data_IF_948041719862
#
_entry.id   IF_948041719862
#
_cell.length_a   1.000
_cell.length_b   1.000
_cell.length_c   1.000
_cell.angle_alpha   90.00
_cell.angle_beta   90.00
_cell.angle_gamma   90.00
#
_symmetry.space_group_name_H-M   'P 1'
#
loop_
_entity.id
_entity.type
_entity.pdbx_description
1 polymer ?
#
# COMPACT_ATOMS: atom_id res chain seq x y z
N UNK A 1 -0.23 27.79 -9.28
CA UNK A 1 -0.12 26.68 -10.34
C UNK A 1 0.07 25.09 -9.44
N UNK A 2 -0.59 23.86 -9.09
CA UNK A 2 -0.93 23.19 -8.11
C UNK A 2 0.51 22.24 -8.80
N UNK A 3 1.45 22.11 -7.67
CA UNK A 3 2.54 21.18 -8.53
C UNK A 3 2.37 19.71 -9.27
N UNK A 4 2.77 19.71 -10.29
CA UNK A 4 2.67 18.32 -11.11
C UNK A 4 1.50 17.87 -11.75
N UNK A 5 1.10 18.68 -12.43
CA UNK A 5 -0.35 18.85 -13.49
C UNK A 5 0.35 18.73 -14.70
N UNK A 6 1.83 19.01 -14.78
CA UNK A 6 2.62 18.54 -16.40
C UNK A 6 3.03 17.36 -16.10
N UNK A 7 2.85 16.87 -15.31
CA UNK A 7 4.17 15.49 -14.88
C UNK A 7 3.34 14.35 -16.16
N UNK A 8 2.17 14.46 -16.46
CA UNK A 8 1.42 13.30 -17.40
C UNK A 8 2.14 13.45 -18.94
N UNK A 9 2.50 15.15 -18.60
CA UNK A 9 3.26 15.46 -20.36
C UNK A 9 4.51 15.07 -20.65
N UNK A 10 5.34 15.40 -19.49
CA UNK A 10 6.71 15.35 -19.34
C UNK A 10 7.03 13.76 -19.43
N UNK A 11 6.05 13.26 -18.39
CA UNK A 11 6.58 11.47 -18.29
C UNK A 11 5.99 10.28 -18.84
N UNK A 12 4.99 10.75 -19.54
CA UNK A 12 4.05 10.02 -19.96
C UNK A 12 2.79 9.36 -18.46
N UNK A 13 1.98 8.29 -19.62
CA UNK A 13 1.02 8.31 -18.30
C UNK A 13 1.22 7.36 -17.16
N UNK A 14 0.78 6.46 -16.38
CA UNK A 14 1.09 6.23 -15.12
C UNK A 14 1.29 4.75 -15.83
N UNK A 15 0.40 4.05 -16.69
CA UNK A 15 0.63 2.54 -17.03
C UNK A 15 2.00 2.66 -18.06
N UNK A 16 2.05 3.81 -18.77
CA UNK A 16 3.43 3.42 -19.29
C UNK A 16 4.39 4.04 -18.35
N UNK A 17 4.38 4.58 -17.57
CA UNK A 17 5.88 4.42 -16.43
C UNK A 17 5.91 3.45 -15.83
N UNK A 18 4.81 2.40 -15.92
CA UNK A 18 4.73 1.00 -14.56
C UNK A 18 5.00 0.03 -15.89
N UNK A 19 4.96 0.12 -16.61
CA UNK A 19 5.31 -0.82 -17.67
C UNK A 19 6.89 -0.71 -18.16
N UNK A 20 7.25 0.48 -18.08
CA UNK A 20 9.03 1.10 -18.31
C UNK A 20 9.49 0.30 -17.20
N UNK A 21 8.98 0.43 -15.81
CA UNK A 21 9.64 0.04 -15.02
C UNK A 21 9.05 -1.69 -14.14
N UNK A 22 8.55 -2.59 -15.32
CA UNK A 22 8.13 -3.76 -15.00
C UNK A 22 7.48 -3.87 -14.00
N UNK A 23 6.47 -2.85 -13.78
CA UNK A 23 5.45 -2.89 -12.20
C UNK A 23 3.99 -2.93 -12.91
N UNK A 24 3.06 -3.42 -12.28
CA UNK A 24 1.75 -3.27 -12.05
C UNK A 24 1.57 -1.64 -11.30
N UNK A 25 0.46 -0.81 -11.89
CA UNK A 25 -0.06 0.47 -11.17
C UNK A 25 -0.93 -0.09 -9.54
N UNK A 26 -0.82 0.92 -9.39
CA UNK A 26 -1.71 0.58 -8.09
C UNK A 26 -3.36 0.64 -8.39
N UNK A 27 -4.00 -0.40 -8.43
CA UNK A 27 -5.21 -0.74 -8.18
C UNK A 27 -6.63 0.46 -7.09
N UNK A 28 -7.74 1.10 -7.98
CA UNK A 28 -8.35 1.87 -7.02
C UNK A 28 -8.58 0.84 -5.68
N UNK A 29 -8.39 1.71 -4.41
CA UNK A 29 -8.43 0.99 -3.29
C UNK A 29 -6.51 1.21 -2.92
N UNK A 30 -6.11 0.34 -3.60
CA UNK A 30 -4.09 0.65 -3.37
C UNK A 30 -3.72 1.24 -2.83
N UNK A 31 -2.16 1.43 -1.99
CA UNK A 31 -1.62 2.52 -1.77
C UNK A 31 -0.06 1.70 -1.63
N UNK A 32 0.57 2.80 -2.41
CA UNK A 32 2.15 2.42 -1.52
C UNK A 32 2.62 3.08 -0.52
N UNK A 33 3.47 2.73 0.43
CA UNK A 33 4.06 3.75 2.12
C UNK A 33 5.15 3.00 1.88
N UNK A 34 6.24 4.23 2.21
CA UNK A 34 7.30 3.60 2.69
C UNK A 34 7.05 3.53 4.85
N UNK A 35 7.88 2.61 5.62
CA UNK A 35 7.67 2.53 6.80
C UNK A 35 8.66 2.03 7.43
N UNK A 36 8.76 2.40 8.26
CA UNK A 36 9.74 1.92 9.49
C UNK A 36 9.44 0.60 9.97
N UNK A 37 10.03 -0.61 9.87
CA UNK A 37 9.86 -1.95 10.58
C UNK A 37 11.46 -2.21 11.33
N UNK A 38 11.21 -2.47 12.66
CA UNK A 38 11.92 -3.37 13.47
C UNK A 38 12.13 -4.92 13.33
N UNK A 39 13.01 -5.90 12.96
CA UNK A 39 12.84 -7.34 13.57
C UNK A 39 14.04 -7.16 12.97
N UNK A 40 14.70 -8.93 13.48
CA UNK A 40 15.91 -9.54 12.91
C UNK A 40 16.23 -9.10 12.01
N UNK A 41 17.39 -8.62 11.33
CA UNK A 41 18.44 -8.49 9.55
C UNK A 41 17.85 -9.80 8.67
N UNK A 42 17.87 -10.70 9.42
CA UNK A 42 17.82 -11.74 8.50
C UNK A 42 15.84 -11.79 7.98
N UNK A 43 15.41 -11.02 8.67
CA UNK A 43 13.71 -11.33 8.53
C UNK A 43 13.28 -10.45 7.38
N UNK A 44 14.54 -8.85 7.30
CA UNK A 44 14.41 -7.88 6.76
C UNK A 44 14.60 -7.99 4.98
N UNK A 45 15.81 -8.93 5.03
CA UNK A 45 16.55 -9.15 3.72
C UNK A 45 15.17 -9.90 2.70
N UNK A 46 14.90 -11.01 3.93
CA UNK A 46 13.59 -12.05 3.31
C UNK A 46 12.27 -10.86 2.69
N UNK A 47 11.82 -10.00 3.04
CA UNK A 47 11.27 -9.16 3.42
C UNK A 47 11.47 -7.86 2.49
N UNK A 48 12.32 -7.71 1.61
CA UNK A 48 12.61 -6.46 0.83
C UNK A 48 13.24 -7.42 -0.11
N UNK A 49 13.45 -9.06 -0.35
CA UNK A 49 13.57 -9.87 -1.67
C UNK A 49 12.04 -10.00 -1.99
N UNK A 50 10.47 -9.67 -1.58
CA UNK A 50 9.30 -10.00 -1.96
C UNK A 50 8.82 -8.85 -2.90
N UNK A 51 8.08 -9.25 -3.98
CA UNK A 51 7.53 -8.78 -4.91
C UNK A 51 6.24 -7.56 -4.05
N UNK A 52 6.50 -6.44 -5.00
CA UNK A 52 5.37 -5.67 -4.02
C UNK A 52 4.25 -6.20 -3.33
N UNK A 53 3.60 -6.79 -4.25
CA UNK A 53 2.25 -7.33 -4.06
C UNK A 53 2.48 -8.80 -2.94
N UNK A 54 3.40 -9.28 -2.72
CA UNK A 54 4.18 -10.36 -1.39
C UNK A 54 3.98 -9.78 -0.40
N UNK A 55 4.44 -8.02 -0.38
CA UNK A 55 4.78 -7.62 0.88
C UNK A 55 3.57 -7.14 1.19
N UNK A 56 2.17 -6.55 0.61
CA UNK A 56 1.23 -6.65 0.89
C UNK A 56 0.27 -7.67 1.27
N UNK A 57 0.83 -8.86 0.71
CA UNK A 57 -0.23 -9.77 1.71
C UNK A 57 0.62 -10.27 2.62
N UNK A 58 1.71 -10.08 2.95
CA UNK A 58 2.92 -10.10 4.45
C UNK A 58 1.52 -9.49 5.32
N UNK A 59 1.71 -7.99 5.40
CA UNK A 59 1.26 -6.96 5.56
C UNK A 59 -0.50 -7.06 6.19
N UNK A 60 -1.15 -7.99 5.19
CA UNK A 60 -2.25 -8.84 5.40
C UNK A 60 -2.63 -9.72 6.60
N UNK A 61 -1.52 -10.58 6.71
CA UNK A 61 -1.53 -11.61 7.21
C UNK A 61 -1.07 -11.30 8.55
N UNK A 62 -0.23 -10.20 8.79
CA UNK A 62 0.19 -9.96 10.19
C UNK A 62 -0.99 -9.14 10.82
N UNK A 63 -2.01 -8.09 9.55
CA UNK A 63 -2.79 -7.63 10.57
C UNK A 63 -3.99 -8.92 11.25
N UNK A 64 -4.28 -9.70 10.52
CA UNK A 64 -4.99 -10.45 10.76
C UNK A 64 -4.65 -11.14 11.58
N UNK A 65 -3.67 -11.40 11.55
CA UNK A 65 -3.05 -12.36 12.88
C UNK A 65 -3.52 -11.91 14.52
N UNK A 66 -3.01 -10.93 14.12
CA UNK A 66 -3.04 -9.68 15.58
C UNK A 66 -4.03 -9.10 15.83
N UNK A 67 -5.28 -9.45 14.91
CA UNK A 67 -6.82 -9.37 15.12
C UNK A 67 -7.60 -7.84 14.55
N UNK A 68 -6.79 -7.30 14.05
CA UNK A 68 -6.34 -5.65 13.95
C UNK A 68 -7.20 -5.30 12.78
N UNK A 69 -7.59 -6.62 11.37
CA UNK A 69 -7.97 -6.40 10.59
C UNK A 69 -9.67 -6.34 10.06
N UNK A 70 -10.44 -6.94 11.25
CA UNK A 70 -11.75 -6.58 11.43
C UNK A 70 -11.90 -5.24 12.64
N UNK A 71 -12.63 -4.37 11.36
CA UNK A 71 -13.51 -3.43 11.97
C UNK A 71 -14.52 -3.42 12.32
N UNK A 72 -14.88 -3.57 13.74
CA UNK A 72 -15.70 -3.37 14.59
C UNK A 72 -16.12 -2.25 13.62
N UNK A 73 -17.13 -2.07 13.04
CA UNK A 73 -18.17 -1.27 12.37
C UNK A 73 -18.54 -0.35 14.03
N UNK A 74 -17.98 0.95 14.16
CA UNK A 74 -18.59 1.72 14.82
C UNK A 74 -19.69 1.74 15.11
N UNK A 75 -20.26 1.63 16.32
CA UNK A 75 -22.05 1.29 16.18
C UNK A 75 -22.41 2.85 15.79
N UNK A 76 -23.11 2.65 15.19
CA UNK A 76 -23.94 4.54 15.39
C UNK A 76 -24.93 4.68 16.45
N UNK A 77 -24.26 4.75 17.21
CA UNK A 77 -24.93 4.92 18.65
C UNK A 77 -26.03 6.39 17.82
N UNK A 78 -26.73 6.37 17.05
CA UNK A 78 -27.89 7.05 16.92
C UNK A 78 -28.82 6.88 17.99
N UNK A 79 -28.37 7.71 18.74
CA UNK A 79 -29.38 7.73 19.99
C UNK A 79 -29.90 9.55 20.50
N UNK A 80 -30.43 9.66 19.27
CA UNK A 80 -31.89 9.46 19.44
C UNK A 80 -31.95 11.75 20.06
N UNK A 81 -33.09 12.13 19.72
CA UNK A 81 -33.27 13.68 19.45
C UNK A 81 -33.50 14.11 21.11
#
# INVERSE_FOLDING_TARGET
MPRGSNLPQVRGSKEQLAARFGVKPLEPGEGGRLVWIRAPQELLERFEALKPLERGEVVRVGLRALGLLEVRDAATDEQTP
#
